data_IF_224087324114
#
_entry.id   IF_224087324114
#
_cell.length_a   1.000
_cell.length_b   1.000
_cell.length_c   1.000
_cell.angle_alpha   90.00
_cell.angle_beta   90.00
_cell.angle_gamma   90.00
#
_symmetry.space_group_name_H-M   'P 1'
#
loop_
_entity.id
_entity.type
_entity.pdbx_description
1 polymer ?
#
# COMPACT_ATOMS: atom_id res chain seq x y z
N UNK A 1 16.42 5.22 -3.73
CA UNK A 1 14.82 5.72 -3.68
C UNK A 1 15.46 7.03 -4.74
N UNK A 2 14.60 7.18 -6.62
CA UNK A 2 14.70 7.92 -6.98
C UNK A 2 14.35 9.24 -5.89
N UNK A 3 15.39 10.32 -6.34
CA UNK A 3 14.82 11.74 -5.84
C UNK A 3 13.13 11.99 -5.95
N UNK A 4 12.42 12.52 -6.93
CA UNK A 4 11.77 12.38 -7.66
C UNK A 4 10.57 11.26 -7.08
N UNK A 5 10.83 10.53 -6.20
CA UNK A 5 9.86 9.88 -5.48
C UNK A 5 9.77 9.75 -4.50
N UNK A 6 10.27 10.63 -3.60
CA UNK A 6 10.72 11.49 -2.40
C UNK A 6 9.14 12.03 -1.87
N UNK A 7 7.98 11.38 -1.23
CA UNK A 7 7.30 12.09 -0.81
C UNK A 7 7.28 13.03 0.60
N UNK A 8 6.13 13.67 0.83
CA UNK A 8 6.15 15.02 1.65
C UNK A 8 5.84 14.02 2.88
N UNK A 9 6.10 13.34 3.08
CA UNK A 9 5.67 12.55 4.93
C UNK A 9 6.46 11.72 5.08
N UNK A 10 6.75 11.15 5.95
CA UNK A 10 7.45 9.77 6.75
C UNK A 10 6.72 8.80 6.30
N UNK A 11 5.50 9.17 6.68
CA UNK A 11 4.18 7.60 6.70
C UNK A 11 4.40 7.40 4.91
N UNK A 12 4.09 8.37 4.11
CA UNK A 12 4.09 8.18 2.39
C UNK A 12 5.33 8.19 1.91
N UNK A 13 6.64 7.95 2.26
CA UNK A 13 8.00 7.27 1.97
C UNK A 13 8.05 6.16 2.49
N UNK A 14 7.46 5.88 3.64
CA UNK A 14 6.86 4.27 4.13
C UNK A 14 6.53 3.27 3.49
N UNK A 15 4.93 3.89 2.62
CA UNK A 15 4.63 3.13 2.10
C UNK A 15 4.89 2.82 0.39
N UNK A 16 5.66 4.42 0.13
CA UNK A 16 6.18 3.78 -0.99
C UNK A 16 7.02 3.01 -1.10
N UNK A 17 7.81 2.85 -0.33
CA UNK A 17 9.27 1.81 -0.37
C UNK A 17 9.01 0.14 -0.58
N UNK A 18 7.21 0.03 -0.14
CA UNK A 18 7.00 -1.18 -0.28
C UNK A 18 6.10 -1.50 -1.60
N UNK A 19 5.49 -0.55 -1.84
CA UNK A 19 4.49 -0.58 -3.62
C UNK A 19 6.15 -1.14 -4.35
N UNK A 20 7.19 -0.15 -4.29
CA UNK A 20 8.17 -0.45 -5.24
C UNK A 20 8.84 -1.78 -5.11
N UNK A 21 8.55 -3.13 -4.07
CA UNK A 21 8.78 -4.32 -3.92
C UNK A 21 8.99 -5.03 -5.43
N UNK A 22 7.70 -5.03 -5.60
CA UNK A 22 7.07 -5.89 -6.80
C UNK A 22 8.27 -5.79 -8.15
N UNK A 23 8.07 -3.78 -8.49
CA UNK A 23 8.65 -3.73 -9.50
C UNK A 23 10.39 -3.36 -9.88
N UNK A 24 11.14 -3.49 -8.65
CA UNK A 24 12.59 -3.90 -8.00
C UNK A 24 12.80 -5.13 -8.35
N UNK A 25 12.19 -5.72 -7.72
CA UNK A 25 12.58 -7.61 -7.64
C UNK A 25 12.46 -7.36 -8.92
N UNK A 26 11.03 -8.02 -9.37
CA UNK A 26 10.51 -8.88 -10.65
C UNK A 26 10.11 -8.25 -11.87
N UNK A 27 10.03 -6.47 -11.76
CA UNK A 27 9.64 -5.20 -12.57
C UNK A 27 7.86 -6.29 -12.77
N UNK A 28 7.44 -6.62 -11.67
CA UNK A 28 5.82 -6.65 -11.12
C UNK A 28 5.49 -5.06 -10.92
N UNK A 29 4.32 -4.76 -11.72
CA UNK A 29 3.56 -3.51 -10.94
C UNK A 29 2.19 -3.93 -10.68
N UNK A 30 3.08 -4.22 -9.03
CA UNK A 30 2.06 -4.34 -8.13
C UNK A 30 0.73 -3.17 -7.90
N UNK A 31 1.10 -2.25 -8.27
CA UNK A 31 0.07 -1.49 -7.84
C UNK A 31 -1.08 -1.62 -8.97
N UNK A 32 -0.60 -1.38 -10.33
CA UNK A 32 -1.31 -1.93 -11.55
C UNK A 32 -1.94 -2.99 -11.36
N UNK A 33 -1.40 -4.15 -11.13
CA UNK A 33 -2.21 -5.25 -11.20
C UNK A 33 -2.70 -5.82 -9.64
N UNK A 34 -2.75 -4.96 -8.55
CA UNK A 34 -3.30 -5.17 -7.39
C UNK A 34 -4.54 -6.17 -7.07
N UNK A 35 -5.06 -6.31 -8.12
CA UNK A 35 -6.70 -6.98 -8.32
C UNK A 35 -6.27 -8.10 -8.47
N UNK A 36 -6.18 -8.51 -9.53
CA UNK A 36 -5.47 -9.63 -10.36
C UNK A 36 -4.44 -10.58 -9.51
N UNK A 37 -3.61 -9.78 -9.02
CA UNK A 37 -2.39 -10.18 -7.49
C UNK A 37 -3.20 -10.53 -6.16
N UNK A 38 -4.25 -10.14 -5.51
CA UNK A 38 -4.90 -10.46 -4.67
C UNK A 38 -6.29 -11.19 -5.17
N UNK A 39 -6.76 -11.49 -6.17
CA UNK A 39 -7.20 -12.42 -6.78
C UNK A 39 -6.93 -13.86 -7.31
N UNK A 40 -5.44 -14.10 -7.15
CA UNK A 40 -5.21 -14.86 -7.33
C UNK A 40 -4.05 -15.48 -6.07
N UNK A 41 -3.92 -14.63 -5.02
CA UNK A 41 -2.78 -15.23 -4.20
C UNK A 41 -4.10 -16.12 -3.27
N UNK A 42 -3.04 -17.08 -2.49
CA UNK A 42 -3.75 -17.46 -0.94
C UNK A 42 -4.39 -16.11 -0.34
N UNK A 43 -5.65 -17.08 0.33
CA UNK A 43 -6.72 -15.96 1.03
C UNK A 43 -6.13 -15.56 2.16
N UNK A 44 -5.34 -16.50 2.89
CA UNK A 44 -4.58 -16.32 3.95
C UNK A 44 -3.65 -15.27 4.28
N UNK A 45 -3.02 -14.57 2.92
CA UNK A 45 -1.68 -13.88 2.53
C UNK A 45 -2.77 -12.74 2.46
N UNK A 46 -3.81 -12.87 1.48
CA UNK A 46 -4.50 -11.31 1.26
C UNK A 46 -5.12 -10.79 2.48
N UNK A 47 -5.82 -11.80 3.55
CA UNK A 47 -6.19 -11.29 4.75
C UNK A 47 -5.22 -10.72 5.69
N UNK A 48 -3.61 -10.91 5.77
CA UNK A 48 -3.16 -10.51 6.34
C UNK A 48 -2.32 -8.75 5.78
N UNK A 49 -2.17 -9.05 4.33
CA UNK A 49 -2.31 -7.39 4.10
C UNK A 49 -3.48 -6.77 4.39
N UNK A 50 -4.60 -7.04 4.21
CA UNK A 50 -5.84 -6.67 4.87
C UNK A 50 -5.84 -5.82 6.36
N UNK A 51 -5.40 -7.16 7.38
CA UNK A 51 -5.08 -6.82 8.85
C UNK A 51 -4.18 -5.82 9.10
N UNK A 52 -2.91 -5.54 8.31
CA UNK A 52 -1.51 -5.02 8.36
C UNK A 52 -1.96 -3.97 7.71
N UNK A 53 -2.71 -3.28 6.84
CA UNK A 53 -3.05 -1.74 6.36
C UNK A 53 -4.02 -1.32 7.80
N UNK A 54 -5.44 -2.40 7.70
CA UNK A 54 -5.90 -1.95 8.58
C UNK A 54 -5.30 -1.30 9.99
N UNK A 55 -4.30 -1.53 10.60
CA UNK A 55 -3.51 -1.16 11.50
C UNK A 55 -3.26 0.08 11.29
N UNK A 56 -2.85 0.23 10.15
CA UNK A 56 -2.08 1.77 9.36
C UNK A 56 -3.65 3.04 9.82
N UNK A 57 -4.41 2.00 9.30
CA UNK A 57 -5.71 2.98 9.13
C UNK A 57 -6.61 3.57 9.99
N UNK A 58 -6.31 2.65 11.00
CA UNK A 58 -6.79 2.43 12.43
C UNK A 58 -5.94 3.72 13.21
N UNK A 59 -4.62 4.42 12.92
CA UNK A 59 -3.85 5.52 13.43
C UNK A 59 -4.06 6.61 12.50
N UNK A 60 -4.08 6.31 11.69
CA UNK A 60 -4.71 7.65 10.66
C UNK A 60 -5.56 8.34 10.79
N UNK A 61 -6.86 7.40 11.20
CA UNK A 61 -8.06 7.59 11.79
C UNK A 61 -8.29 8.29 13.19
N UNK A 62 -7.40 8.00 14.28
CA UNK A 62 -7.28 8.37 15.36
C UNK A 62 -6.09 9.83 15.19
N UNK A 63 -5.32 9.55 14.83
CA UNK A 63 -4.59 10.87 14.13
C UNK A 63 -5.82 12.21 13.85
N UNK A 64 -6.51 11.57 12.80
CA UNK A 64 -7.39 12.70 12.01
C UNK A 64 -8.53 12.73 13.28
N UNK A 65 -9.17 12.23 13.81
CA UNK A 65 -10.16 12.21 15.20
C UNK A 65 -9.81 13.01 16.27
N UNK A 66 -8.56 12.65 16.67
CA UNK A 66 -7.90 13.57 17.62
C UNK A 66 -7.68 15.30 17.37
N UNK A 67 -7.30 15.36 16.14
CA UNK A 67 -7.07 16.98 15.26
C UNK A 67 -8.99 16.76 15.53
N UNK A 68 -9.63 16.54 14.49
CA UNK A 68 -11.41 17.47 15.07
C UNK A 68 -11.78 17.25 15.71
N UNK A 69 -11.54 16.54 17.28
CA UNK A 69 -12.28 16.66 18.06
C UNK A 69 -11.62 18.15 19.01
N UNK A 70 -10.13 18.12 19.04
CA UNK A 70 -9.42 19.25 19.55
C UNK A 70 -9.80 20.57 18.76
N UNK A 71 -9.94 20.45 17.24
CA UNK A 71 -10.73 22.12 16.63
C UNK A 71 -11.69 22.28 17.76
N UNK A 72 -13.07 21.01 17.34
CA UNK A 72 -14.28 21.60 17.81
C UNK A 72 -14.60 21.81 19.19
N UNK A 73 -13.13 20.81 20.00
CA UNK A 73 -13.49 21.86 21.73
C UNK A 73 -12.26 23.31 22.15
N UNK A 74 -11.46 23.54 20.90
CA UNK A 74 -11.37 24.78 20.69
C UNK A 74 -12.26 26.20 20.14
N UNK A 75 -12.85 25.52 19.46
CA UNK A 75 -13.96 26.30 18.73
C UNK A 75 -15.26 26.42 19.54
N UNK A 76 -15.32 25.85 20.93
CA UNK A 76 -16.17 26.18 21.28
C UNK A 76 -15.68 26.83 22.78
N UNK A 77 -14.78 27.63 23.04
CA UNK A 77 -14.00 28.41 23.93
C UNK A 77 -15.17 29.30 24.18
N UNK A 78 -15.75 30.18 22.97
CA UNK A 78 -16.14 31.63 22.64
C UNK A 78 -17.52 31.35 23.11
N UNK A 79 -18.16 30.46 23.29
CA UNK A 79 -19.55 29.93 24.00
C UNK A 79 -19.80 30.56 25.40
N UNK A 80 -20.93 31.32 26.03
CA UNK A 80 -21.18 32.11 27.22
C UNK A 80 -21.28 31.41 27.59
N UNK A 81 -21.73 30.14 27.29
CA UNK A 81 -21.89 28.43 28.67
C UNK A 81 -20.76 27.66 28.31
N UNK A 82 -19.72 27.97 27.93
CA UNK A 82 -18.28 27.26 27.97
C UNK A 82 -17.80 26.85 29.72
N UNK A 83 -17.59 25.51 29.47
CA UNK A 83 -16.32 25.24 30.54
C UNK A 83 -15.07 25.09 30.29
N UNK A 84 -14.84 26.55 30.87
CA UNK A 84 -12.88 26.53 30.22
C UNK A 84 -12.03 25.37 30.13
N UNK A 85 -11.92 24.96 31.44
CA UNK A 85 -10.77 24.07 32.23
C UNK A 85 -10.65 23.07 31.63
N UNK A 86 -12.15 21.66 31.35
CA UNK A 86 -12.18 20.64 30.57
C UNK A 86 -11.82 21.20 28.99
N UNK A 87 -12.39 21.65 28.51
CA UNK A 87 -12.30 22.03 27.10
C UNK A 87 -10.88 22.49 26.29
N UNK A 88 -9.89 23.44 27.38
CA UNK A 88 -8.73 23.32 27.35
C UNK A 88 -7.93 22.09 27.80
N UNK A 89 -8.01 21.55 28.91
CA UNK A 89 -7.53 20.10 29.00
C UNK A 89 -7.76 18.49 28.02
N UNK A 90 -9.00 18.96 27.49
CA UNK A 90 -9.30 17.79 26.39
C UNK A 90 -8.36 18.20 24.91
N UNK A 91 -8.55 19.76 24.93
CA UNK A 91 -7.95 20.28 23.58
C UNK A 91 -6.37 19.59 23.98
N UNK A 92 -5.47 20.21 24.78
CA UNK A 92 -4.29 19.64 24.92
C UNK A 92 -4.17 18.29 25.26
N UNK A 93 -4.72 17.45 25.87
CA UNK A 93 -4.50 15.85 26.03
C UNK A 93 -4.57 15.86 24.32
N UNK A 94 -5.48 15.85 23.99
CA UNK A 94 -5.79 15.27 22.31
C UNK A 94 -4.83 15.67 21.47
N UNK A 95 -4.07 16.98 21.32
CA UNK A 95 -2.90 17.50 20.84
C UNK A 95 -2.00 17.14 21.04
N UNK A 96 -1.27 16.80 22.44
CA UNK A 96 -0.04 16.30 22.73
C UNK A 96 0.02 14.75 21.91
N UNK A 97 -1.05 13.79 21.98
CA UNK A 97 -1.46 12.51 20.95
C UNK A 97 -1.17 12.30 20.06
N UNK A 98 -1.09 13.27 19.13
CA UNK A 98 -0.48 13.91 17.66
C UNK A 98 0.70 13.22 17.53
N UNK A 99 1.94 13.37 18.13
CA UNK A 99 2.82 12.96 17.33
C UNK A 99 3.31 11.09 17.74
N UNK A 100 2.58 10.81 18.98
CA UNK A 100 2.26 9.33 19.00
C UNK A 100 1.69 8.39 18.10
N UNK A 101 0.53 8.83 18.01
CA UNK A 101 -0.36 8.36 16.36
C UNK A 101 0.48 8.24 15.25
N UNK A 102 0.92 9.81 14.83
CA UNK A 102 2.18 9.55 13.53
C UNK A 102 2.70 8.34 13.55
N UNK A 103 3.62 8.42 15.03
CA UNK A 103 5.02 7.65 14.52
C UNK A 103 4.64 6.04 14.90
N UNK A 104 3.25 5.90 15.69
CA UNK A 104 2.55 4.48 15.26
C UNK A 104 1.90 4.22 14.36
N UNK A 105 1.39 5.00 13.36
CA UNK A 105 1.14 4.70 11.98
C UNK A 105 2.59 4.87 11.13
N UNK A 106 3.44 5.05 11.26
CA UNK A 106 4.36 5.32 10.34
C UNK A 106 5.16 3.55 10.58
N UNK A 107 4.77 3.25 12.34
CA UNK A 107 5.53 2.21 12.26
C UNK A 107 4.77 0.40 11.85
N UNK A 108 3.80 0.65 12.21
CA UNK A 108 2.49 -0.26 11.74
C UNK A 108 2.58 -0.21 10.04
N UNK A 109 3.43 0.40 9.34
CA UNK A 109 3.81 -0.11 7.48
C UNK A 109 4.77 -0.77 7.27
N UNK A 110 6.10 -1.12 8.39
CA UNK A 110 6.57 -2.29 8.36
C UNK A 110 6.48 -3.66 8.30
N UNK A 111 4.98 -3.73 8.87
CA UNK A 111 4.22 -5.36 9.11
C UNK A 111 2.88 -5.23 7.47
N UNK A 112 2.82 -3.78 7.24
CA UNK A 112 2.27 -3.64 5.90
C UNK A 112 3.21 -4.15 4.90
N UNK A 113 4.16 -3.84 5.11
CA UNK A 113 5.45 -3.95 3.88
C UNK A 113 5.54 -5.22 4.16
N UNK A 114 5.66 -6.38 5.25
CA UNK A 114 5.48 -7.68 5.18
C UNK A 114 5.02 -8.44 4.74
N UNK A 115 3.38 -8.09 4.33
CA UNK A 115 2.23 -8.52 4.16
C UNK A 115 2.48 -8.36 2.78
N UNK A 116 3.11 -7.32 2.27
CA UNK A 116 2.98 -6.56 0.83
C UNK A 116 4.01 -7.77 -0.02
N UNK A 117 5.13 -7.86 0.75
CA UNK A 117 6.32 -9.13 0.42
C UNK A 117 5.83 -10.64 -0.01
N UNK A 118 5.27 -10.81 0.95
CA UNK A 118 4.72 -11.91 1.22
C UNK A 118 3.91 -12.22 0.19
N UNK A 119 2.78 -10.98 -0.38
CA UNK A 119 1.86 -10.93 -1.19
C UNK A 119 2.12 -10.81 -2.70
N UNK A 120 3.73 -10.63 -2.88
CA UNK A 120 3.77 -10.33 -4.12
C UNK A 120 4.94 -11.89 -4.44
N UNK A 121 5.77 -12.78 -3.29
CA UNK A 121 6.42 -13.77 -3.29
C UNK A 121 5.76 -14.76 -3.87
N UNK A 122 4.52 -15.12 -3.15
CA UNK A 122 3.55 -15.94 -3.09
C UNK A 122 2.59 -15.73 -4.56
N UNK A 123 2.06 -14.65 -4.60
CA UNK A 123 1.28 -14.58 -5.69
C UNK A 123 1.99 -14.15 -7.20
N UNK A 124 2.92 -14.54 -6.94
CA UNK A 124 3.64 -13.93 -9.18
C UNK A 124 2.98 -15.11 -9.30
N UNK A 125 3.52 -16.15 -8.88
CA UNK A 125 3.20 -17.53 -9.84
C UNK A 125 2.00 -17.68 -9.92
N UNK A 126 0.93 -17.82 -9.11
CA UNK A 126 -0.45 -18.20 -9.33
C UNK A 126 -0.86 -17.21 -10.22
N UNK A 127 -0.49 -15.62 -9.91
CA UNK A 127 -0.98 -14.53 -11.06
C UNK A 127 -0.59 -14.94 -12.48
N UNK A 128 0.30 -15.67 -12.91
CA UNK A 128 1.10 -16.22 -14.15
C UNK A 128 -0.01 -16.71 -14.47
N UNK A 129 -0.21 -18.42 -13.89
CA UNK A 129 -0.86 -19.06 -13.87
C UNK A 129 -2.53 -19.03 -14.59
N UNK A 130 -3.03 -17.94 -13.60
CA UNK A 130 -4.12 -17.23 -14.23
C UNK A 130 -4.58 -16.51 -14.98
N UNK A 131 -3.64 -15.86 -15.59
CA UNK A 131 -3.11 -15.20 -16.85
C UNK A 131 -2.68 -15.68 -18.28
N UNK A 132 -2.68 -17.53 -18.00
CA UNK A 132 -2.46 -18.26 -19.23
C UNK A 132 -0.85 -18.19 -19.55
N UNK A 133 -0.35 -17.54 -18.60
CA UNK A 133 0.99 -17.92 -18.57
C UNK A 133 1.91 -18.77 -17.47
N UNK A 134 3.21 -19.30 -18.47
CA UNK A 134 4.47 -19.73 -17.60
C UNK A 134 5.23 -19.03 -17.11
N UNK A 135 5.71 -18.93 -15.32
CA UNK A 135 6.57 -18.27 -14.52
C UNK A 135 8.19 -19.06 -15.61
N UNK A 136 8.65 -18.14 -15.89
CA UNK A 136 10.16 -18.42 -16.47
C UNK A 136 11.26 -18.39 -15.13
N UNK A 137 11.87 -19.78 -15.11
CA UNK A 137 12.91 -20.22 -14.20
C UNK A 137 13.96 -19.38 -14.50
N UNK A 138 14.28 -18.57 -14.98
CA UNK A 138 15.36 -17.34 -14.85
C UNK A 138 14.85 -15.89 -14.78
N UNK A 139 15.55 -15.73 -13.51
CA UNK A 139 14.92 -14.18 -13.19
C UNK A 139 14.96 -13.19 -14.36
N UNK A 140 15.93 -12.96 -14.99
CA UNK A 140 16.10 -12.31 -16.41
C UNK A 140 14.54 -12.23 -17.02
N UNK A 141 14.35 -13.52 -17.18
CA UNK A 141 13.15 -13.78 -18.35
C UNK A 141 12.08 -13.94 -17.45
N UNK A 142 11.53 -13.81 -16.14
CA UNK A 142 11.03 -13.17 -15.29
C UNK A 142 10.74 -12.13 -15.44
N UNK A 143 11.92 -11.34 -15.03
CA UNK A 143 11.39 -9.28 -14.76
C UNK A 143 10.98 -9.03 -16.79
N UNK A 144 11.77 -9.56 -17.69
CA UNK A 144 11.01 -9.16 -18.74
C UNK A 144 9.42 -9.82 -19.08
N UNK A 145 9.08 -10.55 -19.12
CA UNK A 145 7.46 -11.61 -18.79
C UNK A 145 6.80 -10.01 -18.18
N UNK A 146 7.14 -9.72 -16.78
CA UNK A 146 6.20 -8.83 -16.37
C UNK A 146 6.09 -7.79 -16.48
N UNK A 147 7.62 -6.92 -17.42
CA UNK A 147 7.54 -5.72 -18.32
C UNK A 147 6.41 -5.69 -19.10
N UNK A 148 6.54 -6.82 -19.93
CA UNK A 148 5.75 -6.91 -21.45
C UNK A 148 3.83 -7.24 -20.21
N UNK A 149 3.55 -7.70 -19.63
CA UNK A 149 2.45 -7.48 -18.83
C UNK A 149 2.61 -6.34 -18.84
N UNK A 150 2.80 -5.32 -17.60
CA UNK A 150 2.39 -4.58 -17.16
C UNK A 150 1.98 -3.24 -18.42
N UNK A 151 2.57 -3.51 -19.31
CA UNK A 151 2.71 -2.74 -21.01
C UNK A 151 1.69 -2.98 -21.26
N UNK A 152 0.76 -4.22 -21.26
CA UNK A 152 -0.03 -4.74 -22.04
C UNK A 152 -1.63 -4.73 -21.08
N UNK A 153 -1.24 -4.49 -19.77
CA UNK A 153 -2.28 -3.95 -18.95
C UNK A 153 -2.51 -2.02 -19.27
N UNK A 154 -1.89 -1.79 -19.68
CA UNK A 154 -1.54 -0.30 -19.59
C UNK A 154 -2.21 0.67 -20.97
N UNK A 155 -2.34 0.02 -22.14
CA UNK A 155 -1.90 0.13 -23.52
C UNK A 155 -2.78 -0.52 -24.44
N UNK A 156 -3.96 -0.04 -25.05
CA UNK A 156 -4.78 -0.36 -26.16
C UNK A 156 -3.82 -2.14 -27.15
N UNK A 157 -4.32 -2.99 -27.58
CA UNK A 157 -3.85 -4.03 -28.43
C UNK A 157 -2.73 -3.32 -29.19
N UNK A 158 -1.37 -3.56 -29.16
CA UNK A 158 -0.31 -3.19 -30.33
C UNK A 158 0.23 -4.47 -30.26
N UNK A 159 0.95 -4.91 -31.79
CA UNK A 159 1.57 -6.04 -32.42
C UNK A 159 3.12 -6.38 -31.23
N UNK A 160 3.52 -5.45 -30.58
CA UNK A 160 4.66 -5.76 -29.59
C UNK A 160 4.33 -6.42 -28.60
N UNK A 161 2.64 -6.85 -28.36
CA UNK A 161 1.89 -7.53 -27.38
C UNK A 161 2.84 -8.75 -27.64
N UNK A 162 2.65 -9.17 -28.71
CA UNK A 162 2.79 -11.12 -29.64
C UNK A 162 4.36 -11.46 -28.64
N UNK A 163 5.23 -10.33 -28.13
CA UNK A 163 6.49 -10.82 -27.57
C UNK A 163 6.01 -11.59 -26.01
N UNK A 164 4.19 -11.62 -25.78
CA UNK A 164 3.89 -12.26 -24.48
C UNK A 164 3.75 -13.86 -24.93
N UNK A 165 3.89 -14.09 -26.61
CA UNK A 165 3.59 -15.40 -26.63
C UNK A 165 4.31 -16.58 -26.80
N UNK A 166 5.44 -15.96 -26.35
CA UNK A 166 6.44 -17.13 -25.56
C UNK A 166 6.83 -17.56 -24.07
N UNK A 167 5.51 -16.96 -23.46
CA UNK A 167 5.57 -17.34 -21.84
C UNK A 167 4.08 -18.11 -21.73
N UNK A 168 3.03 -17.84 -23.16
CA UNK A 168 1.44 -18.40 -22.86
C UNK A 168 2.37 -20.19 -22.47
N UNK A 169 1.23 -20.34 -21.67
CA UNK A 169 0.78 -21.95 -21.24
C UNK A 169 0.42 -22.54 -22.76
N UNK A 170 0.98 -24.00 -22.85
CA UNK A 170 0.49 -24.96 -23.97
C UNK A 170 -0.92 -25.02 -23.70
N UNK A 171 -1.64 -24.67 -24.61
CA UNK A 171 -3.37 -24.91 -24.81
C UNK A 171 -3.63 -26.54 -24.25
#
# INVERSE_FOLDING_TARGET
MDPAQIAPTRLGNAIRRFEEYGQNRYCLDTQLLSNELSGAAPDKICRQVDLARTSVDFFVALLAGHLAVAVVALATLPAASADVPPLLTTAGVLIALVPLWYRAAVAATDEWAAAVRALVNAGRKPLAESLGLVLPKELAEERRMWTLVSRFSRIPFHERASALDRYRAAP
#
